data_IF_514948850747
#
_entry.id   IF_514948850747
#
_cell.length_a   1.000
_cell.length_b   1.000
_cell.length_c   1.000
_cell.angle_alpha   90.00
_cell.angle_beta   90.00
_cell.angle_gamma   90.00
#
_symmetry.space_group_name_H-M   'P 1'
#
loop_
_entity.id
_entity.type
_entity.pdbx_description
1 polymer ?
#
# COMPACT_ATOMS: atom_id res chain seq x y z
N UNK A 1 -0.45 5.76 -3.66
CA UNK A 1 -0.89 6.53 -4.82
C UNK A 1 -2.21 5.61 -4.97
N UNK A 2 -2.77 4.99 -6.13
CA UNK A 2 -4.28 4.12 -6.37
C UNK A 2 -4.89 4.19 -5.29
N UNK A 3 -4.49 4.50 -3.68
CA UNK A 3 -6.06 4.35 -2.74
C UNK A 3 -6.19 5.73 -2.30
N UNK A 4 -5.25 6.74 -3.07
CA UNK A 4 -5.76 8.03 -2.79
C UNK A 4 -6.35 8.82 -3.86
N UNK A 5 -6.50 7.72 -5.28
CA UNK A 5 -7.24 8.19 -6.25
C UNK A 5 -8.73 7.72 -6.05
N UNK A 6 -8.60 6.23 -5.02
CA UNK A 6 -10.29 5.77 -4.69
C UNK A 6 -10.86 6.56 -3.74
N UNK A 7 -10.07 7.05 -2.81
CA UNK A 7 -10.41 7.65 -1.30
C UNK A 7 -10.46 8.98 -1.54
N UNK A 8 -10.33 9.85 -2.25
CA UNK A 8 -10.66 11.11 -2.65
C UNK A 8 -11.05 11.52 -4.21
N UNK A 9 -10.88 10.62 -5.30
CA UNK A 9 -11.38 10.51 -6.84
C UNK A 9 -12.91 10.30 -6.41
N UNK A 10 -13.29 8.98 -5.41
CA UNK A 10 -14.59 8.92 -5.86
C UNK A 10 -16.01 9.73 -5.42
N UNK A 11 -15.47 10.29 -3.78
CA UNK A 11 -16.22 10.98 -3.43
C UNK A 11 -16.39 12.74 -4.06
N UNK A 12 -15.32 13.07 -4.62
CA UNK A 12 -15.18 14.29 -5.33
C UNK A 12 -15.92 13.98 -6.85
N UNK A 13 -15.76 13.04 -7.70
CA UNK A 13 -16.56 12.63 -8.33
C UNK A 13 -18.22 12.72 -8.22
N UNK A 14 -18.46 11.84 -7.63
CA UNK A 14 -19.67 11.61 -6.91
C UNK A 14 -21.03 13.46 -6.67
N UNK A 15 -19.72 13.98 -5.88
CA UNK A 15 -20.06 15.28 -5.38
C UNK A 15 -20.49 16.00 -6.18
N UNK A 16 -19.67 16.49 -7.70
CA UNK A 16 -19.50 16.89 -8.76
C UNK A 16 -20.67 16.76 -9.82
N UNK A 17 -21.29 15.31 -9.83
CA UNK A 17 -22.55 14.57 -10.22
C UNK A 17 -23.80 15.12 -9.86
N UNK A 18 -23.83 15.28 -8.17
CA UNK A 18 -24.75 15.38 -7.27
C UNK A 18 -25.03 17.04 -8.01
N UNK A 19 -23.70 17.81 -7.83
CA UNK A 19 -23.74 19.60 -8.37
C UNK A 19 -24.60 19.31 -9.32
N UNK A 20 -23.99 18.92 -10.75
CA UNK A 20 -24.42 19.49 -11.31
C UNK A 20 -25.81 19.32 -11.76
N UNK A 21 -26.47 18.26 -11.20
CA UNK A 21 -27.56 17.77 -11.31
C UNK A 21 -28.58 19.27 -10.88
N UNK A 22 -28.05 19.39 -9.19
CA UNK A 22 -28.88 20.23 -8.95
C UNK A 22 -29.21 21.63 -9.04
N UNK A 23 -27.75 21.92 -9.54
CA UNK A 23 -27.74 23.23 -10.71
C UNK A 23 -28.63 22.75 -11.56
N UNK A 24 -29.23 22.22 -12.52
CA UNK A 24 -30.04 21.76 -13.20
C UNK A 24 -31.31 22.06 -12.81
N UNK A 25 -31.75 21.70 -11.83
CA UNK A 25 -32.92 21.42 -11.06
C UNK A 25 -33.16 22.98 -10.50
N UNK A 26 -31.96 23.58 -9.68
CA UNK A 26 -33.02 24.90 -8.79
C UNK A 26 -32.23 26.24 -10.01
N UNK A 27 -33.31 26.82 -10.86
CA UNK A 27 -33.72 28.19 -11.29
C UNK A 27 -33.97 29.10 -9.91
N UNK A 28 -33.51 30.55 -10.52
CA UNK A 28 -31.94 30.49 -10.41
C UNK A 28 -31.11 30.84 -9.50
N UNK A 29 -29.86 30.16 -9.52
CA UNK A 29 -29.06 30.18 -7.81
C UNK A 29 -28.39 31.66 -7.80
N UNK A 30 -29.39 32.42 -8.50
CA UNK A 30 -29.29 34.05 -7.87
C UNK A 30 -29.97 34.29 -6.43
N UNK A 31 -30.72 33.17 -6.18
CA UNK A 31 -31.14 33.28 -4.65
C UNK A 31 -30.44 32.54 -3.87
N UNK A 32 -30.07 33.27 -3.07
CA UNK A 32 -28.70 32.56 -1.74
C UNK A 32 -29.32 31.43 -1.03
N UNK A 33 -31.02 31.65 -0.90
CA UNK A 33 -31.41 29.87 -0.04
C UNK A 33 -31.26 28.88 -1.32
N UNK A 34 -30.64 29.64 -2.30
CA UNK A 34 -30.82 28.03 -3.55
C UNK A 34 -29.26 27.81 -3.28
N UNK A 35 -28.47 28.81 -3.31
CA UNK A 35 -26.83 28.47 -3.27
C UNK A 35 -26.24 27.72 -1.84
N UNK A 36 -26.99 27.87 -0.72
CA UNK A 36 -26.95 27.32 0.08
C UNK A 36 -27.51 25.75 0.24
N UNK A 37 -28.36 25.86 -0.32
CA UNK A 37 -29.64 24.27 -0.64
C UNK A 37 -27.94 23.66 -1.32
N UNK A 38 -27.67 24.14 -2.70
CA UNK A 38 -26.63 23.47 -3.56
C UNK A 38 -25.25 22.78 -2.39
N UNK A 39 -24.73 24.04 -1.80
CA UNK A 39 -23.51 24.12 -0.76
C UNK A 39 -23.86 22.70 0.32
N UNK A 40 -24.91 22.55 1.24
CA UNK A 40 -25.50 21.95 1.66
C UNK A 40 -25.37 20.05 1.29
N UNK A 41 -26.26 20.60 0.18
CA UNK A 41 -26.36 19.00 -0.68
C UNK A 41 -25.06 18.59 -0.91
N UNK A 42 -23.52 19.34 -1.37
CA UNK A 42 -22.90 18.58 -1.69
C UNK A 42 -22.12 17.91 -1.04
N UNK A 43 -21.73 19.37 0.30
CA UNK A 43 -21.25 18.77 1.21
C UNK A 43 -21.45 17.22 1.93
N UNK A 44 -23.01 17.33 1.92
CA UNK A 44 -23.62 16.00 2.45
C UNK A 44 -23.32 14.35 1.47
N UNK A 45 -23.02 15.20 -0.19
CA UNK A 45 -23.16 14.11 -0.95
C UNK A 45 -21.47 13.64 -0.60
N UNK A 46 -20.59 14.75 -0.40
CA UNK A 46 -19.43 14.29 -0.19
C UNK A 46 -19.10 13.68 1.15
N UNK A 47 -19.80 13.56 2.58
CA UNK A 47 -19.40 12.91 3.81
C UNK A 47 -20.08 11.39 3.48
N UNK A 48 -21.16 11.22 2.65
CA UNK A 48 -21.68 9.91 2.39
C UNK A 48 -20.77 8.99 1.63
N UNK A 49 -20.56 9.90 0.62
CA UNK A 49 -19.75 9.07 -0.80
C UNK A 49 -17.99 8.19 0.28
N UNK A 50 -17.78 9.60 0.80
CA UNK A 50 -16.34 9.19 1.74
C UNK A 50 -16.62 7.89 2.95
N UNK A 51 -17.54 8.25 3.57
CA UNK A 51 -18.06 6.86 4.50
C UNK A 51 -18.21 5.60 3.71
N UNK A 52 -19.32 5.49 2.25
CA UNK A 52 -19.21 4.17 1.82
C UNK A 52 -17.94 3.70 1.19
N UNK A 53 -17.25 4.32 0.96
CA UNK A 53 -15.83 4.41 0.44
C UNK A 53 -14.95 3.65 1.43
N UNK A 54 -15.26 4.49 2.60
CA UNK A 54 -14.48 3.59 3.72
C UNK A 54 -14.64 2.25 3.90
N UNK A 55 -16.22 1.71 3.71
CA UNK A 55 -16.83 0.83 4.38
C UNK A 55 -16.82 -0.15 3.64
N UNK A 56 -16.50 0.29 1.97
CA UNK A 56 -16.51 -0.67 0.75
C UNK A 56 -14.86 -1.51 1.04
N UNK A 57 -13.67 -0.18 0.91
CA UNK A 57 -12.72 -0.20 0.89
C UNK A 57 -12.18 -1.54 2.46
N UNK A 58 -12.56 -1.00 3.24
CA UNK A 58 -12.58 -1.64 4.42
C UNK A 58 -12.83 -3.35 4.18
N UNK A 59 -14.16 -3.21 3.42
CA UNK A 59 -14.67 -4.63 3.00
C UNK A 59 -14.35 -5.48 2.35
N UNK A 60 -13.47 -4.61 0.95
CA UNK A 60 -12.74 -5.45 0.52
C UNK A 60 -11.28 -6.16 0.83
N UNK A 61 -10.88 -5.25 1.74
CA UNK A 61 -9.45 -5.36 2.25
C UNK A 61 -9.51 -6.37 3.12
N UNK A 62 -10.65 -6.80 3.98
CA UNK A 62 -11.07 -7.42 4.65
C UNK A 62 -11.37 -8.96 4.14
N UNK A 63 -11.44 -8.92 3.09
CA UNK A 63 -11.94 -10.07 1.94
C UNK A 63 -11.66 -10.66 1.27
N UNK A 64 -10.44 -10.09 0.88
CA UNK A 64 -9.29 -10.21 -0.43
C UNK A 64 -8.00 -10.42 0.80
N UNK A 65 -7.86 -9.69 1.58
CA UNK A 65 -6.45 -10.42 2.12
C UNK A 65 -6.20 -11.96 2.25
N UNK A 66 -7.32 -12.29 3.55
CA UNK A 66 -7.41 -13.75 3.82
C UNK A 66 -7.07 -14.31 2.33
N UNK A 67 -7.91 -14.01 1.12
CA UNK A 67 -7.45 -14.90 -0.08
C UNK A 67 -6.04 -15.08 -0.95
N UNK A 68 -5.08 -13.62 -0.39
CA UNK A 68 -3.92 -13.60 -1.20
C UNK A 68 -3.13 -14.20 -0.17
N UNK A 69 -3.90 -14.05 1.36
CA UNK A 69 -2.32 -14.91 1.99
C UNK A 69 -1.93 -16.02 1.27
N UNK A 70 -2.22 -17.01 1.24
CA UNK A 70 -2.14 -18.06 0.65
C UNK A 70 -0.95 -17.90 -0.37
N UNK A 71 -1.46 -17.63 -1.39
CA UNK A 71 0.03 -16.52 -2.68
C UNK A 71 1.17 -16.18 -2.21
N UNK A 72 0.64 -15.18 -1.02
CA UNK A 72 2.14 -14.56 -0.37
C UNK A 72 2.69 -15.55 -0.08
N UNK A 73 2.21 -16.07 1.36
CA UNK A 73 3.27 -17.60 1.72
C UNK A 73 3.48 -18.23 0.79
N UNK A 74 3.05 -18.67 -0.55
CA UNK A 74 3.94 -19.56 -1.15
C UNK A 74 5.24 -19.03 -1.66
N UNK A 75 4.93 -17.67 -1.93
CA UNK A 75 5.90 -16.65 -2.68
C UNK A 75 7.31 -16.52 -1.73
N UNK A 76 6.90 -16.47 -0.28
CA UNK A 76 8.09 -15.99 0.85
C UNK A 76 8.34 -17.81 0.73
N UNK A 77 8.05 -19.02 0.76
CA UNK A 77 8.45 -19.91 0.89
C UNK A 77 9.26 -20.02 -0.52
N UNK A 78 8.84 -19.79 -1.31
CA UNK A 78 9.68 -19.70 -2.74
C UNK A 78 11.40 -19.12 -3.07
N UNK A 79 10.97 -18.00 -2.06
CA UNK A 79 12.11 -16.97 -1.92
C UNK A 79 12.98 -17.64 -0.35
N UNK A 80 12.94 -18.55 0.25
CA UNK A 80 13.75 -19.23 0.86
C UNK A 80 13.40 -18.58 2.47
N UNK A 81 11.87 -18.32 2.63
CA UNK A 81 11.88 -18.00 3.53
C UNK A 81 11.40 -18.95 4.49
N UNK A 82 11.13 -19.50 6.03
CA UNK A 82 11.83 -18.26 6.78
C UNK A 82 13.03 -17.81 6.93
N UNK A 83 13.44 -16.43 7.34
CA UNK A 83 15.23 -16.18 7.05
C UNK A 83 14.92 -16.56 8.95
N UNK A 84 16.77 -16.29 9.08
CA UNK A 84 17.20 -16.41 10.09
C UNK A 84 18.63 -15.58 10.39
N UNK A 85 19.30 -14.77 11.44
CA UNK A 85 20.58 -14.68 11.55
C UNK A 85 21.84 -15.14 11.20
N UNK A 86 22.35 -14.33 10.27
CA UNK A 86 23.95 -15.22 9.08
C UNK A 86 22.72 -15.70 7.90
N UNK A 87 21.80 -15.83 7.74
CA UNK A 87 21.48 -16.08 6.45
C UNK A 87 22.09 -15.37 5.33
N UNK A 88 22.69 -15.94 4.22
CA UNK A 88 23.12 -14.89 3.09
C UNK A 88 22.00 -14.77 1.92
N UNK A 89 21.42 -13.28 1.91
CA UNK A 89 19.96 -13.26 1.06
C UNK A 89 20.54 -11.77 0.13
N UNK A 90 19.48 -12.51 -0.83
CA UNK A 90 19.85 -10.57 -2.27
C UNK A 90 18.30 -10.44 -2.08
N UNK A 91 18.94 -8.80 -2.28
CA UNK A 91 17.29 -7.68 -2.21
C UNK A 91 16.87 -7.75 -3.32
N UNK A 92 15.19 -8.28 -3.50
CA UNK A 92 14.64 -8.18 -4.92
C UNK A 92 14.32 -6.81 -5.40
N UNK A 93 14.19 -5.57 -4.68
CA UNK A 93 13.47 -4.55 -4.90
C UNK A 93 13.97 -3.20 -4.35
N UNK A 94 13.45 -1.85 -4.05
CA UNK A 94 13.98 -0.44 -3.81
C UNK A 94 15.96 -0.18 -4.15
N UNK A 95 16.31 0.85 -3.91
CA UNK A 95 17.62 1.18 -4.07
C UNK A 95 18.77 0.27 -4.03
N UNK A 96 18.65 -0.57 -2.84
CA UNK A 96 19.60 -2.05 -2.81
C UNK A 96 19.81 -3.00 -3.57
N UNK A 97 18.61 -3.10 -5.03
CA UNK A 97 18.14 -3.97 -5.36
C UNK A 97 19.15 -5.16 -5.96
N UNK A 98 19.06 -6.28 -5.87
CA UNK A 98 20.44 -7.27 -6.24
C UNK A 98 21.48 -7.11 -5.57
N UNK A 99 21.53 -6.38 -4.55
CA UNK A 99 22.83 -6.91 -3.26
C UNK A 99 22.31 -7.98 -2.38
N UNK A 100 23.63 -8.60 -2.63
CA UNK A 100 24.19 -10.02 -1.61
C UNK A 100 24.48 -8.97 -0.24
N UNK A 101 24.04 -9.31 1.03
CA UNK A 101 24.20 -9.43 2.46
C UNK A 101 23.66 -10.17 3.09
N UNK A 102 23.64 -10.40 4.08
CA UNK A 102 23.20 -10.77 6.06
C UNK A 102 21.98 -10.06 6.53
N UNK A 103 21.54 -11.20 6.91
CA UNK A 103 20.67 -11.09 8.05
C UNK A 103 21.32 -10.63 9.19
N UNK A 104 21.26 -9.92 9.81
CA UNK A 104 21.97 -9.96 11.28
C UNK A 104 21.12 -9.22 12.32
N UNK A 105 20.00 -9.65 12.24
CA UNK A 105 18.79 -9.35 13.35
C UNK A 105 16.99 -9.58 12.89
N UNK A 106 16.28 -10.56 13.63
CA UNK A 106 15.02 -10.48 13.21
C UNK A 106 14.36 -8.99 13.84
N UNK A 107 13.29 -8.77 12.99
CA UNK A 107 12.43 -7.51 13.46
C UNK A 107 11.08 -7.80 13.64
N UNK A 108 9.91 -6.81 14.19
CA UNK A 108 8.77 -7.30 13.88
C UNK A 108 8.22 -7.75 12.96
N UNK A 109 7.08 -8.39 13.19
CA UNK A 109 6.46 -9.34 11.76
C UNK A 109 7.02 -10.26 11.00
N UNK A 110 6.60 -10.07 10.01
CA UNK A 110 7.41 -10.95 8.46
C UNK A 110 8.54 -9.86 8.11
N UNK A 111 9.54 -9.48 9.25
CA UNK A 111 10.25 -8.85 8.61
C UNK A 111 12.13 -8.91 8.95
N UNK A 112 13.06 -8.35 8.74
CA UNK A 112 14.25 -8.53 9.34
C UNK A 112 14.84 -7.35 8.91
N UNK A 113 16.34 -7.50 9.47
CA UNK A 113 17.12 -6.56 9.33
C UNK A 113 18.16 -7.10 8.49
N UNK A 114 19.29 -6.68 7.19
CA UNK A 114 20.17 -6.60 6.79
C UNK A 114 21.38 -6.09 6.46
N UNK A 115 22.60 -6.45 6.79
CA UNK A 115 23.76 -5.33 6.89
C UNK A 115 23.92 -4.54 5.74
N UNK A 116 23.98 -3.33 5.45
CA UNK A 116 24.23 -2.56 4.31
C UNK A 116 25.04 -1.47 4.56
N UNK A 117 24.99 -1.24 5.96
CA UNK A 117 25.63 0.35 6.35
C UNK A 117 25.40 0.58 8.02
N UNK A 118 26.12 1.29 8.15
CA UNK A 118 25.66 2.16 9.67
C UNK A 118 24.94 3.32 9.31
N UNK A 119 24.83 4.09 8.07
CA UNK A 119 23.96 5.42 8.00
C UNK A 119 22.80 4.54 7.47
N UNK A 120 22.66 3.39 6.58
CA UNK A 120 21.17 2.30 6.68
C UNK A 120 21.02 2.26 7.70
N UNK A 121 21.17 1.75 8.95
CA UNK A 121 21.24 1.07 10.37
C UNK A 121 20.40 2.41 11.17
N UNK A 122 21.08 3.47 11.15
CA UNK A 122 20.35 4.61 11.62
C UNK A 122 19.26 5.50 11.30
N UNK A 123 18.94 4.96 9.73
CA UNK A 123 17.96 5.86 8.75
C UNK A 123 16.44 4.47 8.92
N UNK A 124 16.94 3.25 9.58
CA UNK A 124 16.23 1.75 9.21
C UNK A 124 15.65 1.79 7.92
N UNK A 125 16.40 2.04 7.03
CA UNK A 125 16.43 1.93 5.38
C UNK A 125 16.84 0.29 5.45
N UNK A 126 17.22 -0.47 6.27
CA UNK A 126 18.30 -1.51 6.61
C UNK A 126 16.86 -2.47 6.91
N UNK A 127 15.79 -2.33 7.31
CA UNK A 127 14.43 -3.22 7.19
C UNK A 127 14.16 -3.65 5.99
N UNK A 128 13.79 -5.32 5.96
CA UNK A 128 13.30 -5.88 4.62
C UNK A 128 12.27 -6.51 4.98
N UNK A 129 10.90 -6.44 4.12
CA UNK A 129 9.68 -7.72 4.32
C UNK A 129 10.27 -8.84 3.55
N UNK A 130 9.88 -10.35 4.04
CA UNK A 130 11.02 -11.64 3.75
C UNK A 130 10.34 -11.64 1.99
N UNK A 131 9.33 -11.27 1.57
CA UNK A 131 8.81 -11.42 0.12
C UNK A 131 10.00 -10.81 -0.66
N UNK A 132 10.75 -9.51 -0.06
CA UNK A 132 11.38 -8.60 -1.06
C UNK A 132 13.21 -9.26 -0.86
N UNK A 133 13.30 -10.58 -0.26
CA UNK A 133 14.64 -10.89 -0.14
C UNK A 133 14.49 -12.23 -0.80
N UNK A 134 15.53 -12.68 -1.26
CA UNK A 134 15.43 -14.41 -1.79
C UNK A 134 16.86 -14.81 -1.23
N UNK A 135 16.57 -16.13 -0.07
CA UNK A 135 18.11 -16.65 0.14
C UNK A 135 18.82 -16.70 -1.21
N UNK A 136 20.10 -16.96 -0.65
CA UNK A 136 21.46 -17.28 -2.04
C UNK A 136 22.35 -18.15 -1.20
N UNK A 137 22.28 -19.42 -1.72
CA UNK A 137 22.82 -20.63 -1.30
C UNK A 137 24.10 -20.60 -2.13
N UNK A 138 25.37 -20.85 -0.94
CA UNK A 138 26.35 -20.80 -0.89
C UNK A 138 27.06 -21.33 -2.14
N UNK A 139 26.41 -22.05 -2.63
CA UNK A 139 26.54 -23.03 -3.93
C UNK A 139 26.92 -22.35 -5.30
N UNK A 140 26.36 -21.52 -5.84
CA UNK A 140 25.72 -20.58 -6.63
C UNK A 140 27.00 -19.48 -7.02
N UNK A 141 28.36 -19.00 -6.15
CA UNK A 141 29.18 -18.45 -6.44
C UNK A 141 30.22 -19.26 -7.21
N UNK A 142 30.39 -20.92 -7.67
CA UNK A 142 31.07 -21.50 -8.37
C UNK A 142 30.93 -21.86 -10.06
N UNK A 143 29.89 -21.10 -10.12
CA UNK A 143 29.62 -21.35 -11.69
C UNK A 143 29.66 -20.17 -12.73
N UNK A 144 31.03 -19.88 -12.74
CA UNK A 144 31.44 -18.77 -13.84
C UNK A 144 33.06 -18.61 -13.65
N UNK A 145 33.03 -20.23 -13.91
CA UNK A 145 34.96 -20.20 -14.84
C UNK A 145 34.68 -20.13 -16.28
#
# INVERSE_FOLDING_TARGET
MLSLLFFIGVPLCFAYVVAGVLTHVYEPLSSVWNLLKLGFYVIVALLLSFLVTLVMGGFLVGIFWPLFRPLYEARCRKNGAPFHVGDRVRILVGRNKDRVTRVYSDWRDDCVRVELGEEEKEEFKDIFSIIQLVREDAESGSRND
#
